data_IF_711307408371
#
_entry.id   IF_711307408371
#
_cell.length_a   1.000
_cell.length_b   1.000
_cell.length_c   1.000
_cell.angle_alpha   90.00
_cell.angle_beta   90.00
_cell.angle_gamma   90.00
#
_symmetry.space_group_name_H-M   'P 1'
#
loop_
_entity.id
_entity.type
_entity.pdbx_description
1 polymer ?
#
# COMPACT_ATOMS: atom_id res chain seq x y z
N UNK A 1 15.48 -12.97 17.50
CA UNK A 1 14.44 -13.78 16.59
C UNK A 1 15.02 -15.13 16.47
N UNK A 2 14.38 -16.04 17.15
CA UNK A 2 14.88 -17.55 16.82
C UNK A 2 14.40 -18.19 15.93
N UNK A 3 15.39 -18.86 14.69
CA UNK A 3 14.86 -19.94 13.21
C UNK A 3 15.35 -20.88 13.76
N UNK A 4 14.11 -21.28 13.51
CA UNK A 4 14.04 -23.43 14.10
C UNK A 4 14.17 -23.84 12.99
N UNK A 5 15.06 -24.77 12.41
CA UNK A 5 15.08 -25.19 11.23
C UNK A 5 15.12 -26.86 11.68
N UNK A 6 13.80 -27.81 11.51
CA UNK A 6 13.82 -29.37 11.74
C UNK A 6 12.95 -30.18 10.49
N UNK A 7 13.95 -30.23 9.39
CA UNK A 7 13.88 -30.96 8.60
C UNK A 7 13.34 -30.22 7.30
N UNK A 8 12.12 -30.22 6.91
CA UNK A 8 11.71 -29.30 5.80
C UNK A 8 11.21 -28.01 6.69
N UNK A 9 10.72 -28.24 7.72
CA UNK A 9 10.51 -26.46 8.82
C UNK A 9 11.35 -25.96 8.88
N UNK A 10 10.39 -24.76 8.88
CA UNK A 10 11.46 -23.21 9.40
C UNK A 10 10.04 -22.58 10.05
N UNK A 11 10.42 -22.56 11.75
CA UNK A 11 9.31 -22.34 13.04
C UNK A 11 10.19 -21.07 12.89
N UNK A 12 9.63 -19.88 12.95
CA UNK A 12 10.25 -18.67 13.62
C UNK A 12 9.20 -18.13 14.41
N UNK A 13 9.76 -17.86 15.66
CA UNK A 13 8.72 -17.44 16.88
C UNK A 13 9.33 -15.93 17.08
N UNK A 14 8.58 -14.83 17.39
CA UNK A 14 9.29 -14.09 18.41
C UNK A 14 8.32 -13.01 19.50
N UNK A 15 8.52 -12.37 20.31
CA UNK A 15 8.03 -11.76 21.34
C UNK A 15 8.58 -10.29 20.90
N UNK A 16 7.78 -9.18 21.03
CA UNK A 16 8.32 -7.79 20.97
C UNK A 16 7.19 -7.04 22.01
N UNK A 17 7.90 -6.45 22.79
CA UNK A 17 7.59 -5.50 23.86
C UNK A 17 8.05 -3.91 23.89
N UNK A 18 6.62 -3.38 23.55
CA UNK A 18 6.52 -1.67 23.51
C UNK A 18 6.21 -1.06 24.53
N UNK A 19 6.82 0.01 24.79
CA UNK A 19 6.44 0.81 25.97
C UNK A 19 6.40 2.51 25.07
N UNK A 20 5.34 3.30 25.56
CA UNK A 20 5.42 4.27 24.50
C UNK A 20 4.64 5.26 26.11
N UNK A 21 5.57 6.27 25.89
CA UNK A 21 5.16 7.43 26.91
C UNK A 21 4.73 8.77 26.17
N UNK A 22 3.82 9.24 26.21
CA UNK A 22 2.92 11.04 25.90
C UNK A 22 3.36 11.80 26.93
N UNK A 23 3.97 13.15 26.27
CA UNK A 23 3.99 14.44 27.50
C UNK A 23 3.36 15.38 26.44
N UNK A 24 2.48 15.55 26.31
CA UNK A 24 1.83 16.92 25.67
C UNK A 24 2.12 18.05 26.59
N UNK A 25 2.57 19.21 25.69
CA UNK A 25 2.30 20.72 26.53
C UNK A 25 2.12 21.69 25.34
N UNK A 26 0.45 21.75 25.48
CA UNK A 26 -0.20 23.03 24.77
C UNK A 26 0.07 24.35 24.80
N UNK A 27 1.20 24.90 24.42
CA UNK A 27 1.18 26.41 24.72
C UNK A 27 -0.01 27.19 24.04
N UNK A 28 -1.42 26.79 23.21
CA UNK A 28 -2.30 27.59 23.21
C UNK A 28 -3.31 27.68 24.40
N UNK A 29 -2.88 26.76 25.36
CA UNK A 29 -4.20 26.81 26.08
C UNK A 29 -3.80 27.97 27.44
N UNK A 30 -4.96 28.63 28.08
CA UNK A 30 -4.75 29.31 28.87
C UNK A 30 -4.01 28.98 30.36
N UNK A 31 -3.94 27.86 30.94
CA UNK A 31 -3.55 27.08 31.74
C UNK A 31 -2.61 25.92 30.94
N UNK A 32 -1.30 25.90 30.34
CA UNK A 32 -0.38 25.02 30.12
C UNK A 32 -0.05 23.43 30.72
N UNK A 33 -1.02 23.12 31.50
CA UNK A 33 -0.26 22.05 32.57
C UNK A 33 -0.61 20.59 31.34
N UNK A 34 1.14 20.34 31.43
CA UNK A 34 1.11 19.07 30.69
C UNK A 34 0.49 17.78 31.16
N UNK A 35 0.15 17.31 29.95
CA UNK A 35 -0.49 16.12 29.73
C UNK A 35 -0.05 14.67 29.74
N UNK A 36 0.17 14.04 30.47
CA UNK A 36 0.81 12.62 30.34
C UNK A 36 -0.04 11.37 29.93
N UNK A 37 0.40 10.35 29.31
CA UNK A 37 -0.64 8.94 28.93
C UNK A 37 0.69 8.28 28.80
N UNK A 38 0.65 6.83 29.00
CA UNK A 38 1.59 5.73 28.44
C UNK A 38 0.87 4.70 28.60
N UNK A 39 1.27 3.63 27.68
CA UNK A 39 0.70 2.46 27.26
C UNK A 39 2.18 1.41 27.00
N UNK A 40 1.86 0.15 27.23
CA UNK A 40 2.42 -0.79 27.31
C UNK A 40 1.86 -2.00 26.46
N UNK A 41 2.75 -2.75 25.34
CA UNK A 41 2.00 -3.22 24.12
C UNK A 41 3.43 -5.00 24.06
N UNK A 42 2.88 -6.29 24.31
CA UNK A 42 3.23 -7.25 23.54
C UNK A 42 3.08 -7.37 22.39
N UNK A 43 3.72 -7.89 21.65
CA UNK A 43 3.36 -8.41 20.09
C UNK A 43 3.82 -9.33 19.78
N UNK A 44 3.23 -10.88 19.65
CA UNK A 44 3.79 -11.82 19.54
C UNK A 44 3.44 -12.45 17.96
N UNK A 45 4.46 -12.84 17.40
CA UNK A 45 5.01 -13.64 16.01
C UNK A 45 4.86 -14.81 15.77
N UNK A 46 4.62 -15.23 14.78
CA UNK A 46 4.40 -17.18 14.84
C UNK A 46 4.66 -17.19 13.87
N UNK A 47 5.77 -17.88 12.63
CA UNK A 47 5.79 -18.25 11.65
C UNK A 47 6.24 -19.38 11.17
N UNK A 48 5.37 -19.98 10.11
CA UNK A 48 5.57 -21.37 9.67
C UNK A 48 6.15 -21.26 7.71
N UNK A 49 7.40 -21.92 7.56
CA UNK A 49 7.92 -22.22 6.53
C UNK A 49 8.22 -24.05 6.12
N UNK A 50 7.43 -24.25 5.10
CA UNK A 50 8.04 -26.12 4.56
C UNK A 50 8.56 -25.79 3.12
N UNK A 51 9.53 -26.34 3.19
CA UNK A 51 9.76 -26.42 2.11
C UNK A 51 10.08 -27.38 1.36
N UNK A 52 9.43 -27.85 0.48
CA UNK A 52 9.10 -28.89 -0.73
C UNK A 52 10.00 -29.59 -1.16
N UNK A 53 10.69 -28.62 -1.95
CA UNK A 53 12.28 -29.15 -2.40
C UNK A 53 12.71 -27.79 -2.74
N UNK A 54 14.13 -27.80 -3.46
CA UNK A 54 14.45 -26.16 -3.95
C UNK A 54 14.17 -25.25 -4.88
N UNK A 55 13.16 -25.65 -5.62
CA UNK A 55 11.75 -24.99 -6.12
C UNK A 55 10.70 -24.40 -5.37
N UNK A 56 10.48 -25.00 -4.84
CA UNK A 56 8.76 -24.95 -4.08
C UNK A 56 9.13 -24.76 -2.39
N UNK A 57 8.39 -23.33 -1.46
CA UNK A 57 8.03 -23.56 -0.14
C UNK A 57 7.07 -22.54 -0.30
N UNK A 58 5.83 -23.49 0.95
CA UNK A 58 4.74 -22.75 1.50
C UNK A 58 4.96 -22.12 2.34
N UNK A 59 4.07 -20.85 3.29
CA UNK A 59 4.77 -20.11 4.27
C UNK A 59 3.44 -19.84 4.65
N UNK A 60 2.99 -20.15 6.46
CA UNK A 60 2.38 -18.83 6.84
C UNK A 60 2.85 -17.92 7.66
N UNK A 61 2.50 -17.09 7.79
CA UNK A 61 3.09 -15.75 8.77
C UNK A 61 1.79 -15.41 9.34
N UNK A 62 2.33 -15.13 10.73
CA UNK A 62 1.38 -14.60 11.37
C UNK A 62 1.95 -13.36 12.08
N UNK A 63 1.12 -12.50 12.90
CA UNK A 63 1.26 -11.88 13.61
C UNK A 63 0.56 -10.73 14.41
N UNK A 64 0.98 -9.62 15.51
CA UNK A 64 0.33 -8.92 15.92
C UNK A 64 1.05 -7.96 15.56
N UNK A 65 0.37 -6.33 15.45
CA UNK A 65 0.96 -5.13 15.36
C UNK A 65 -0.04 -4.14 15.90
N UNK A 66 0.54 -2.80 16.32
CA UNK A 66 -0.20 -1.70 16.19
C UNK A 66 0.59 -0.38 15.54
N UNK A 67 -0.84 0.51 15.79
CA UNK A 67 -0.46 1.90 15.58
C UNK A 67 -0.70 2.43 16.66
N UNK A 68 0.42 3.37 16.94
CA UNK A 68 -0.17 4.88 17.91
C UNK A 68 -1.19 6.00 17.63
N UNK A 69 -2.33 6.28 18.33
CA UNK A 69 -2.77 7.13 18.39
C UNK A 69 -2.27 8.33 18.02
N UNK A 70 -2.30 9.77 17.53
CA UNK A 70 -1.88 11.21 17.46
C UNK A 70 -1.90 11.83 18.93
N UNK A 71 -0.76 12.81 19.27
CA UNK A 71 -0.86 12.83 20.88
C UNK A 71 -2.10 13.31 21.46
N UNK A 72 -2.84 13.94 20.52
CA UNK A 72 -3.86 15.40 20.92
C UNK A 72 -5.15 14.08 21.05
N UNK A 73 -5.45 13.34 20.21
CA UNK A 73 -6.43 12.45 20.66
C UNK A 73 -6.04 11.47 21.61
N UNK A 74 -5.02 10.94 21.78
CA UNK A 74 -4.56 10.47 22.79
C UNK A 74 -5.37 11.05 24.62
N UNK A 75 -5.01 12.42 24.77
CA UNK A 75 -5.30 13.14 25.52
C UNK A 75 -6.43 13.51 25.57
N UNK A 76 -7.43 13.99 24.31
CA UNK A 76 -8.74 13.94 24.43
C UNK A 76 -9.26 12.80 24.81
N UNK A 77 -8.93 11.55 24.55
CA UNK A 77 -9.65 10.80 25.01
C UNK A 77 -9.07 10.18 26.40
N UNK A 78 -8.36 11.06 27.11
CA UNK A 78 -7.74 10.74 28.53
C UNK A 78 -6.95 9.28 28.27
N UNK A 79 -5.84 9.12 27.86
CA UNK A 79 -5.40 7.90 27.24
C UNK A 79 -6.04 6.77 26.96
N UNK A 80 -7.27 6.38 26.80
CA UNK A 80 -7.42 5.15 25.95
C UNK A 80 -6.74 5.22 24.70
N UNK A 81 -7.16 4.13 23.74
CA UNK A 81 -7.07 3.81 22.61
C UNK A 81 -5.83 4.25 22.22
N UNK A 82 -4.62 4.09 22.97
CA UNK A 82 -3.92 4.43 22.89
C UNK A 82 -2.52 3.93 21.69
N UNK A 83 -2.37 2.59 21.88
CA UNK A 83 -2.28 1.49 21.00
C UNK A 83 -3.37 0.33 20.12
N UNK A 84 -3.75 0.74 19.51
CA UNK A 84 -5.08 -0.03 18.87
C UNK A 84 -4.04 -1.16 18.14
N UNK A 85 -4.65 -2.33 18.41
CA UNK A 85 -4.33 -3.60 17.44
C UNK A 85 -4.73 -3.95 16.34
N UNK A 86 -2.99 -4.30 15.85
CA UNK A 86 -3.57 -5.02 14.35
C UNK A 86 -3.38 -6.94 14.56
N UNK A 87 -4.13 -7.43 13.71
CA UNK A 87 -3.47 -8.75 13.68
C UNK A 87 -3.60 -9.40 11.98
N UNK A 88 -2.58 -10.08 11.92
CA UNK A 88 -2.36 -10.26 10.51
C UNK A 88 -2.02 -11.61 9.93
N UNK A 89 -2.38 -12.65 8.96
CA UNK A 89 -2.12 -13.82 8.48
C UNK A 89 -1.80 -13.55 7.47
N UNK A 90 -0.45 -14.30 6.73
CA UNK A 90 -0.43 -14.44 5.21
C UNK A 90 0.09 -15.87 5.10
N UNK A 91 -0.64 -16.78 3.74
CA UNK A 91 -0.54 -18.10 3.83
C UNK A 91 -0.04 -17.96 2.53
N UNK A 92 1.44 -18.19 1.94
CA UNK A 92 1.87 -17.88 0.48
C UNK A 92 2.51 -19.22 0.12
N UNK A 93 2.85 -19.05 -1.19
CA UNK A 93 3.66 -19.67 -1.84
C UNK A 93 4.78 -19.46 -2.68
N UNK A 94 6.02 -19.87 -2.28
CA UNK A 94 7.11 -19.49 -3.27
C UNK A 94 7.69 -20.44 -3.99
N UNK A 95 7.68 -20.26 -5.39
CA UNK A 95 7.66 -21.15 -6.48
C UNK A 95 8.58 -20.50 -7.95
N UNK A 96 9.48 -21.38 -8.01
CA UNK A 96 10.33 -21.42 -8.99
C UNK A 96 10.83 -22.59 -9.26
N UNK A 97 9.90 -22.76 -10.77
CA UNK A 97 9.57 -23.53 -11.49
C UNK A 97 10.98 -24.32 -12.49
N UNK A 98 11.07 -23.09 -12.77
CA UNK A 98 12.63 -22.77 -13.85
C UNK A 98 13.66 -21.77 -12.92
N UNK A 99 15.03 -21.47 -13.43
CA UNK A 99 15.42 -20.60 -12.76
C UNK A 99 15.15 -19.53 -12.90
N UNK A 100 14.52 -19.42 -14.31
CA UNK A 100 14.19 -18.06 -14.84
C UNK A 100 12.17 -17.61 -14.53
N UNK A 101 12.01 -18.10 -13.61
CA UNK A 101 10.58 -17.72 -13.59
C UNK A 101 10.63 -18.25 -11.85
N UNK A 102 9.82 -16.80 -11.48
CA UNK A 102 9.22 -16.59 -10.25
C UNK A 102 7.69 -16.17 -9.86
N UNK A 103 7.20 -17.29 -9.19
CA UNK A 103 5.57 -17.15 -8.88
C UNK A 103 5.43 -17.14 -7.84
N UNK A 104 4.93 -16.38 -7.35
CA UNK A 104 4.11 -16.68 -5.50
C UNK A 104 2.89 -15.38 -5.03
N UNK A 105 1.94 -16.67 -5.45
CA UNK A 105 0.74 -16.29 -4.95
C UNK A 105 0.63 -15.99 -3.23
N UNK A 106 -0.57 -15.46 -2.66
CA UNK A 106 -0.60 -15.19 -1.38
C UNK A 106 -1.81 -15.32 -0.60
N UNK A 107 -2.76 -15.27 -0.29
CA UNK A 107 -3.91 -15.13 0.56
C UNK A 107 -3.52 -14.61 1.78
N UNK A 108 -4.10 -13.50 2.52
CA UNK A 108 -4.04 -12.78 3.11
C UNK A 108 -5.23 -12.13 4.14
N UNK A 109 -4.99 -11.90 5.46
CA UNK A 109 -6.21 -10.83 6.04
C UNK A 109 -5.66 -10.02 7.11
N UNK A 110 -6.23 -8.83 7.49
CA UNK A 110 -5.71 -8.07 8.39
C UNK A 110 -6.55 -7.76 9.20
N UNK A 111 -7.27 -7.95 10.28
CA UNK A 111 -7.87 -7.19 11.68
C UNK A 111 -7.28 -6.31 12.12
N UNK A 112 -7.78 -5.32 11.66
CA UNK A 112 -7.44 -3.48 13.03
C UNK A 112 -8.53 -3.53 13.56
N UNK A 113 -8.41 -3.17 14.77
CA UNK A 113 -8.72 -2.83 16.29
C UNK A 113 -9.60 -1.35 16.32
N UNK A 114 -8.84 -0.09 15.22
CA UNK A 114 -9.14 1.13 14.62
C UNK A 114 -8.72 1.16 13.58
N UNK A 115 -9.40 1.50 12.63
CA UNK A 115 -9.08 2.44 11.32
C UNK A 115 -8.46 3.53 11.44
N UNK A 116 -7.84 4.26 10.42
CA UNK A 116 -7.41 5.90 10.29
C UNK A 116 -8.59 6.26 8.92
N UNK A 117 -8.99 7.28 9.06
CA UNK A 117 -9.91 7.21 7.92
C UNK A 117 -9.28 9.54 8.28
N UNK A 118 -9.06 9.83 6.62
CA UNK A 118 -8.54 11.04 6.17
C UNK A 118 -9.42 12.40 6.31
N UNK A 119 -9.65 13.27 6.86
CA UNK A 119 -10.80 13.86 6.84
C UNK A 119 -10.34 15.22 6.04
N UNK A 120 -10.67 15.26 4.48
CA UNK A 120 -10.28 16.40 3.67
C UNK A 120 -10.61 18.04 4.02
N UNK A 121 -11.45 17.86 4.70
CA UNK A 121 -11.40 19.28 5.09
C UNK A 121 -10.79 20.28 6.29
N UNK A 122 -10.55 19.11 7.40
CA UNK A 122 -10.09 19.36 8.70
C UNK A 122 -8.66 19.19 8.36
N UNK A 123 -8.01 18.29 7.02
CA UNK A 123 -6.96 17.96 7.05
C UNK A 123 -6.21 17.24 8.27
N UNK A 124 -7.03 16.45 8.70
CA UNK A 124 -6.83 15.53 9.72
C UNK A 124 -6.54 13.73 9.94
N UNK A 125 -6.14 13.11 10.13
CA UNK A 125 -6.54 11.70 10.69
C UNK A 125 -7.50 11.64 11.80
N UNK A 126 -8.66 10.55 12.07
CA UNK A 126 -9.15 10.89 12.77
C UNK A 126 -9.27 8.92 13.03
N UNK A 127 -9.23 8.74 14.25
CA UNK A 127 -9.57 7.22 14.71
C UNK A 127 -11.22 6.69 13.85
N UNK A 128 -11.29 6.14 13.79
CA UNK A 128 -12.75 5.18 13.43
C UNK A 128 -12.89 3.57 13.70
N UNK A 129 -13.94 3.02 13.16
CA UNK A 129 -14.09 1.86 14.00
C UNK A 129 -13.47 0.52 13.31
N UNK A 130 -13.68 -0.75 14.20
CA UNK A 130 -13.13 -1.80 13.62
C UNK A 130 -13.21 -2.38 12.06
N UNK A 131 -12.07 -2.42 11.53
CA UNK A 131 -12.27 -3.19 10.02
C UNK A 131 -11.32 -4.65 9.73
N UNK A 132 -11.94 -5.48 8.48
CA UNK A 132 -11.26 -6.38 8.17
C UNK A 132 -10.86 -6.14 6.91
N UNK A 133 -9.90 -6.41 6.41
CA UNK A 133 -9.21 -6.89 5.12
C UNK A 133 -9.03 -8.02 5.26
N UNK A 134 -9.52 -8.87 3.44
CA UNK A 134 -9.29 -9.85 3.46
C UNK A 134 -8.32 -9.63 1.78
N UNK A 135 -7.41 -10.84 1.20
CA UNK A 135 -6.56 -10.10 -0.07
C UNK A 135 -6.22 -11.48 -0.35
N UNK A 136 -5.79 -11.46 -1.75
CA UNK A 136 -4.96 -12.07 -2.44
C UNK A 136 -4.15 -11.54 -3.58
N UNK A 137 -2.79 -11.94 -3.75
CA UNK A 137 -1.76 -11.57 -4.14
C UNK A 137 -0.75 -12.37 -4.92
N UNK A 138 -0.98 -11.78 -6.22
CA UNK A 138 -0.30 -12.95 -6.82
C UNK A 138 1.08 -11.93 -8.06
N UNK A 139 2.50 -12.31 -7.45
CA UNK A 139 3.75 -11.88 -7.86
C UNK A 139 4.18 -13.06 -9.27
N UNK A 140 4.68 -12.05 -10.20
CA UNK A 140 5.15 -12.97 -11.38
C UNK A 140 6.44 -12.10 -11.47
N UNK A 141 7.57 -12.94 -11.33
CA UNK A 141 8.71 -12.45 -12.27
C UNK A 141 9.54 -13.34 -13.51
N UNK A 142 9.79 -13.00 -14.72
CA UNK A 142 9.81 -14.22 -15.84
C UNK A 142 11.50 -13.66 -16.17
N UNK A 143 12.16 -13.96 -16.15
CA UNK A 143 13.20 -14.00 -17.87
C UNK A 143 13.02 -14.51 -19.32
N UNK A 144 12.46 -14.27 -19.93
CA UNK A 144 11.88 -15.23 -20.97
C UNK A 144 13.14 -15.43 -21.99
N UNK A 145 13.94 -15.03 -21.74
CA UNK A 145 15.39 -15.15 -22.66
C UNK A 145 16.66 -14.13 -22.17
N UNK A 146 17.73 -13.86 -22.48
CA UNK A 146 18.81 -13.04 -22.16
C UNK A 146 18.85 -11.49 -22.40
N UNK A 147 17.99 -11.17 -22.91
CA UNK A 147 17.51 -9.84 -23.36
C UNK A 147 15.71 -9.48 -23.42
N UNK A 148 15.04 -10.25 -22.76
CA UNK A 148 13.95 -9.85 -22.25
C UNK A 148 13.15 -10.50 -21.01
N UNK A 149 12.78 -9.72 -20.23
CA UNK A 149 12.38 -9.69 -18.88
C UNK A 149 10.65 -9.40 -18.86
N UNK A 150 9.74 -9.74 -18.06
CA UNK A 150 8.69 -9.87 -17.62
C UNK A 150 8.67 -9.61 -16.16
N UNK A 151 7.63 -8.67 -15.57
CA UNK A 151 7.31 -8.86 -14.10
C UNK A 151 5.63 -8.13 -14.32
N UNK A 152 5.26 -8.68 -13.23
CA UNK A 152 3.79 -8.10 -12.94
C UNK A 152 3.25 -8.63 -11.29
N UNK A 153 2.70 -7.88 -10.48
CA UNK A 153 2.05 -8.02 -9.62
C UNK A 153 0.58 -7.48 -9.31
N UNK A 154 0.09 -8.35 -9.01
CA UNK A 154 -1.85 -8.22 -9.20
C UNK A 154 -2.27 -8.42 -7.87
N UNK A 155 -3.17 -7.16 -7.36
CA UNK A 155 -3.32 -7.55 -6.02
C UNK A 155 -5.07 -7.05 -5.61
N UNK A 156 -5.20 -8.16 -4.95
CA UNK A 156 -7.23 -7.88 -4.49
C UNK A 156 -7.27 -8.12 -3.24
N UNK A 157 -7.97 -7.07 -2.84
CA UNK A 157 -8.58 -6.51 -1.49
C UNK A 157 -9.87 -6.64 -1.01
N UNK A 158 -10.74 -7.33 -0.21
CA UNK A 158 -11.60 -7.33 -0.12
C UNK A 158 -11.66 -6.11 1.52
N UNK A 159 -12.08 -5.02 2.04
CA UNK A 159 -12.08 -4.57 2.89
C UNK A 159 -13.33 -4.42 3.50
N UNK A 160 -13.83 -4.32 4.69
CA UNK A 160 -15.25 -3.49 5.61
C UNK A 160 -14.62 -3.67 6.78
N UNK A 161 -15.30 -2.55 7.51
CA UNK A 161 -15.61 -1.81 8.63
C UNK A 161 -16.71 -3.10 9.24
N UNK A 162 -16.24 -3.31 10.70
CA UNK A 162 -16.80 -4.30 11.18
C UNK A 162 -18.59 -4.59 11.52
N UNK A 163 -18.55 -3.10 12.57
CA UNK A 163 -19.47 -2.47 13.39
C UNK A 163 -20.47 -2.28 11.92
N UNK A 164 -20.19 -1.93 11.10
CA UNK A 164 -21.46 -0.99 10.57
C UNK A 164 -21.83 -1.91 9.13
N UNK A 165 -23.78 -1.52 9.35
CA UNK A 165 -24.37 -2.11 8.76
C UNK A 165 -23.96 -2.93 7.10
N UNK A 166 -24.63 -3.50 6.82
CA UNK A 166 -24.18 -3.95 5.24
C UNK A 166 -24.87 -3.40 4.29
N UNK A 167 -23.53 -2.48 3.72
CA UNK A 167 -24.24 -1.68 2.66
C UNK A 167 -23.35 -0.34 3.30
N UNK A 168 -22.92 0.20 3.96
CA UNK A 168 -22.70 1.33 4.31
C UNK A 168 -20.96 0.99 5.14
N UNK A 169 -20.66 -0.11 4.93
CA UNK A 169 -19.61 -0.64 5.42
C UNK A 169 -18.32 -0.77 4.73
N UNK A 170 -18.55 -0.28 3.36
CA UNK A 170 -16.93 0.40 2.72
C UNK A 170 -16.36 1.13 3.43
N UNK A 171 -14.69 0.83 2.98
CA UNK A 171 -13.80 1.35 3.55
C UNK A 171 -13.48 2.56 2.40
N UNK A 172 -13.33 3.99 2.64
CA UNK A 172 -13.40 4.91 1.30
C UNK A 172 -12.01 4.38 1.11
N UNK A 173 -11.69 4.88 -0.11
CA UNK A 173 -11.11 5.00 -1.05
C UNK A 173 -9.67 3.23 -1.38
N UNK A 174 -10.76 2.44 -0.86
CA UNK A 174 -9.49 1.38 -0.88
C UNK A 174 -10.25 0.38 -2.01
N UNK A 175 -9.01 0.71 -3.29
CA UNK A 175 -9.75 -0.08 -4.35
C UNK A 175 -9.82 -1.64 -4.26
N UNK A 176 -10.65 -2.02 -4.71
CA UNK A 176 -10.58 -3.77 -4.78
C UNK A 176 -9.86 -4.59 -5.29
N UNK A 177 -8.95 -4.26 -6.71
CA UNK A 177 -8.10 -4.47 -6.97
C UNK A 177 -7.06 -3.51 -8.20
N UNK A 178 -5.65 -3.47 -7.69
CA UNK A 178 -4.34 -2.97 -8.23
C UNK A 178 -3.73 -3.84 -9.12
N UNK A 179 -3.21 -3.67 -10.08
CA UNK A 179 -2.15 -4.28 -10.62
C UNK A 179 -1.03 -3.15 -11.31
N UNK A 180 0.50 -3.64 -11.33
CA UNK A 180 1.48 -3.17 -11.88
C UNK A 180 2.53 -4.49 -12.38
N UNK A 181 3.04 -3.96 -13.68
CA UNK A 181 4.07 -4.75 -14.54
C UNK A 181 4.71 -3.85 -15.03
N UNK A 182 5.19 -4.59 -16.09
CA UNK A 182 6.33 -4.19 -17.30
C UNK A 182 7.20 -5.60 -18.07
N UNK A 183 7.71 -4.70 -18.82
CA UNK A 183 8.47 -5.13 -19.77
C UNK A 183 9.78 -4.73 -20.02
N UNK A 184 10.61 -5.29 -19.46
CA UNK A 184 12.34 -4.63 -19.92
C UNK A 184 12.93 -5.51 -20.90
N UNK A 185 13.41 -4.83 -21.72
CA UNK A 185 14.86 -5.28 -23.46
C UNK A 185 15.82 -4.68 -22.79
N UNK A 186 16.68 -5.77 -23.28
CA UNK A 186 18.29 -5.46 -23.14
C UNK A 186 19.17 -6.06 -24.75
N UNK A 187 18.50 -5.24 -25.85
CA UNK A 187 18.87 -5.43 -26.83
C UNK A 187 20.52 -5.08 -27.27
N UNK A 188 21.27 -6.06 -28.53
CA UNK A 188 22.85 -5.91 -28.62
C UNK A 188 23.23 -4.23 -28.47
N UNK A 189 23.76 -4.10 -28.44
CA UNK A 189 24.55 -2.68 -29.17
C UNK A 189 23.98 -1.65 -27.98
N UNK A 190 23.80 -1.57 -27.16
CA UNK A 190 23.79 -0.66 -25.83
C UNK A 190 22.41 -0.65 -26.21
N UNK A 191 21.50 -0.88 -26.18
CA UNK A 191 19.78 -0.37 -26.46
C UNK A 191 19.55 -1.17 -24.99
N UNK A 192 18.43 -0.48 -24.28
CA UNK A 192 17.53 -1.07 -23.57
C UNK A 192 16.11 -0.03 -23.29
N UNK A 193 15.05 -0.99 -22.97
CA UNK A 193 13.65 0.12 -22.98
C UNK A 193 12.97 -0.87 -21.40
N UNK A 194 11.89 -0.34 -20.93
CA UNK A 194 11.67 -0.26 -19.92
C UNK A 194 10.73 -0.15 -19.98
N UNK A 195 8.84 -0.95 -20.31
CA UNK A 195 7.58 0.04 -20.34
C UNK A 195 7.19 -0.49 -19.17
N UNK A 196 6.33 0.38 -18.27
CA UNK A 196 5.42 -0.18 -17.23
C UNK A 196 4.23 0.26 -16.79
N UNK A 197 3.20 -0.08 -16.57
CA UNK A 197 1.65 0.28 -16.81
C UNK A 197 2.15 0.35 -14.89
N UNK A 198 0.91 0.70 -14.32
CA UNK A 198 -0.23 1.30 -13.03
C UNK A 198 -1.67 1.14 -13.45
N UNK A 199 -1.79 0.16 -12.44
CA UNK A 199 -3.95 0.39 -13.00
C UNK A 199 -4.13 -0.09 -11.44
N UNK A 200 -5.28 0.84 -11.43
CA UNK A 200 -6.05 1.36 -10.20
C UNK A 200 -7.29 0.83 -10.42
N UNK A 201 -8.41 0.47 -9.75
CA UNK A 201 -9.76 -0.12 -10.11
C UNK A 201 -10.45 1.15 -9.82
N UNK A 202 -11.92 1.35 -9.61
CA UNK A 202 -12.67 2.21 -9.12
C UNK A 202 -12.81 1.81 -8.03
N UNK A 203 -12.64 2.74 -7.18
CA UNK A 203 -13.12 2.52 -5.58
C UNK A 203 -14.06 3.03 -4.61
N UNK A 204 -15.01 2.92 -3.79
CA UNK A 204 -15.86 3.72 -2.91
C UNK A 204 -14.91 4.90 -2.50
N UNK A 205 -15.97 6.38 -2.70
CA UNK A 205 -15.51 7.50 -2.22
C UNK A 205 -15.61 7.53 -0.96
N UNK A 206 -17.06 6.83 -0.23
CA UNK A 206 -17.43 7.03 1.22
C UNK A 206 -18.16 5.83 1.43
N UNK A 207 -18.59 5.18 2.67
CA UNK A 207 -18.77 4.18 3.06
C UNK A 207 -20.43 3.44 3.05
N UNK A 208 -20.98 4.43 1.78
CA UNK A 208 -22.22 3.43 1.29
C UNK A 208 -21.65 3.10 0.10
N UNK A 209 -20.83 3.59 -0.62
CA UNK A 209 -20.16 3.20 -2.13
C UNK A 209 -21.18 3.81 -3.06
N UNK A 210 -21.99 4.97 -2.64
CA UNK A 210 -22.94 5.82 -3.68
C UNK A 210 -22.05 6.77 -4.64
N UNK A 211 -21.05 7.37 -4.17
CA UNK A 211 -19.66 8.39 -4.83
C UNK A 211 -19.18 6.95 -4.99
N UNK A 212 -18.07 7.33 -5.86
CA UNK A 212 -16.57 6.22 -6.13
C UNK A 212 -16.06 7.01 -7.05
N UNK A 213 -14.54 7.42 -6.25
CA UNK A 213 -13.56 7.46 -7.18
C UNK A 213 -12.90 6.72 -8.31
N UNK A 214 -12.71 7.58 -9.64
CA UNK A 214 -12.64 6.68 -10.43
C UNK A 214 -11.05 5.96 -10.80
N UNK A 215 -11.05 4.74 -11.68
CA UNK A 215 -9.99 4.11 -11.49
C UNK A 215 -9.33 4.51 -13.04
N UNK A 216 -7.66 3.87 -12.87
CA UNK A 216 -6.85 4.66 -14.06
C UNK A 216 -6.32 3.57 -14.61
N UNK A 217 -5.45 3.92 -15.77
CA UNK A 217 -4.25 2.60 -16.41
C UNK A 217 -3.24 3.86 -16.93
N UNK A 218 -2.38 3.73 -16.39
CA UNK A 218 -1.59 4.34 -17.15
C UNK A 218 -0.17 4.18 -17.22
N UNK A 219 0.80 4.43 -18.47
CA UNK A 219 1.89 4.30 -18.92
C UNK A 219 3.15 4.82 -18.55
N UNK A 220 4.51 4.28 -18.31
CA UNK A 220 5.54 5.22 -19.07
C UNK A 220 6.62 4.15 -19.07
N UNK A 221 7.58 4.43 -20.45
CA UNK A 221 8.49 4.19 -20.92
C UNK A 221 9.88 4.84 -20.58
N UNK A 222 10.91 4.30 -20.40
CA UNK A 222 12.39 4.78 -20.55
C UNK A 222 12.95 3.81 -21.54
N UNK A 223 13.57 4.79 -22.31
CA UNK A 223 14.74 4.33 -23.29
C UNK A 223 15.96 4.71 -22.64
N UNK A 224 17.28 3.40 -23.25
CA UNK A 224 18.38 3.89 -22.66
C UNK A 224 19.42 3.47 -23.88
N UNK A 225 20.22 4.16 -24.05
CA UNK A 225 21.16 4.07 -25.40
C UNK A 225 22.41 4.49 -24.69
N UNK A 226 23.69 3.14 -24.44
CA UNK A 226 24.88 3.07 -24.44
C UNK A 226 25.87 3.34 -25.31
N UNK A 227 26.50 3.77 -25.33
CA UNK A 227 28.14 3.81 -26.47
C UNK A 227 29.31 4.19 -25.70
N UNK A 228 30.06 3.23 -26.17
CA UNK A 228 31.33 4.00 -25.51
C UNK A 228 31.49 4.05 -23.92
N UNK A 229 31.08 5.69 -23.34
CA UNK A 229 31.29 6.38 -22.54
C UNK A 229 30.26 7.11 -21.99
N UNK A 230 29.48 6.80 -23.00
CA UNK A 230 28.28 7.98 -23.28
C UNK A 230 26.72 7.15 -22.84
N UNK A 231 25.76 7.74 -22.37
CA UNK A 231 24.75 6.94 -22.21
C UNK A 231 24.08 8.16 -22.25
N UNK A 232 22.80 8.13 -23.26
CA UNK A 232 21.20 8.61 -23.57
C UNK A 232 20.15 8.14 -22.81
N UNK A 233 19.57 8.66 -21.71
CA UNK A 233 18.03 8.40 -21.68
C UNK A 233 17.33 9.31 -21.75
N UNK A 234 15.87 8.37 -22.61
CA UNK A 234 14.83 9.04 -22.63
C UNK A 234 13.71 8.35 -21.67
N UNK A 235 12.79 9.22 -21.06
CA UNK A 235 11.65 8.59 -20.19
C UNK A 235 10.89 9.49 -20.60
N UNK A 236 9.67 8.92 -21.02
CA UNK A 236 8.15 9.20 -21.18
C UNK A 236 7.17 8.70 -20.22
N UNK A 237 6.97 10.21 -19.57
CA UNK A 237 5.81 9.75 -18.05
C UNK A 237 4.49 9.93 -18.77
N UNK A 238 3.54 9.16 -18.40
CA UNK A 238 2.19 8.93 -19.02
C UNK A 238 2.17 9.26 -21.01
N UNK A 239 2.73 8.10 -21.08
CA UNK A 239 3.17 7.72 -22.38
C UNK A 239 1.96 7.77 -23.24
N UNK A 240 1.15 7.53 -23.20
CA UNK A 240 -0.28 7.27 -23.78
C UNK A 240 -1.49 8.65 -23.48
N UNK A 241 -0.72 10.17 -23.11
CA UNK A 241 -1.55 10.65 -22.75
C UNK A 241 -3.59 10.60 -21.96
N UNK A 242 -2.76 9.74 -21.17
CA UNK A 242 -4.44 9.49 -20.47
C UNK A 242 -5.07 10.49 -19.58
N UNK A 243 -6.16 10.93 -19.33
CA UNK A 243 -6.49 11.83 -18.01
C UNK A 243 -6.77 11.10 -17.27
N UNK A 244 -6.68 11.14 -16.14
CA UNK A 244 -6.86 10.58 -14.44
C UNK A 244 -7.01 11.57 -13.21
N UNK A 245 -7.65 11.13 -12.55
CA UNK A 245 -7.40 11.68 -11.31
C UNK A 245 -6.76 11.12 -10.41
N UNK A 246 -5.37 11.38 -9.64
CA UNK A 246 -4.42 10.92 -9.22
C UNK A 246 -5.18 10.83 -7.41
N UNK A 247 -5.31 12.12 -6.61
CA UNK A 247 -5.77 11.84 -5.10
C UNK A 247 -7.20 12.09 -5.87
N UNK A 248 -8.39 11.68 -5.12
CA UNK A 248 -9.79 11.54 -5.62
C UNK A 248 -9.87 11.68 -3.77
N UNK A 249 -10.91 12.95 -3.22
CA UNK A 249 -11.76 12.44 -2.36
C UNK A 249 -13.20 12.84 -2.47
N UNK A 250 -14.44 12.54 -1.49
CA UNK A 250 -15.39 12.83 -1.63
C UNK A 250 -15.61 14.35 -0.37
N UNK A 251 -15.88 15.74 -1.09
CA UNK A 251 -15.89 16.25 0.21
C UNK A 251 -17.45 17.55 -0.15
N UNK A 252 -18.04 17.93 0.33
CA UNK A 252 -19.30 18.53 0.73
C UNK A 252 -18.90 20.17 0.41
N UNK A 253 -18.99 21.02 -0.54
CA UNK A 253 -18.64 22.07 -0.86
C UNK A 253 -20.05 22.77 -1.44
N UNK A 254 -19.94 24.14 -0.68
CA UNK A 254 -20.89 25.23 -1.72
C UNK A 254 -20.72 25.99 -2.20
N UNK A 255 -20.97 26.48 -3.60
CA UNK A 255 -20.22 27.56 -4.23
C UNK A 255 -21.28 28.72 -3.88
N UNK A 256 -20.31 29.91 -4.56
CA UNK A 256 -21.71 31.67 -4.22
C UNK A 256 -22.73 31.26 -4.48
N UNK A 257 -23.35 30.40 -6.08
CA UNK A 257 -24.23 30.49 -6.38
C UNK A 257 -25.15 29.63 -6.07
N UNK A 258 -24.80 28.09 -4.95
CA UNK A 258 -25.53 26.91 -5.15
C UNK A 258 -26.52 27.26 -3.78
N UNK A 259 -27.87 27.67 -3.79
CA UNK A 259 -28.67 27.20 -2.57
C UNK A 259 -28.16 25.90 -1.85
N UNK A 260 -27.63 24.83 -1.89
CA UNK A 260 -27.60 23.34 -0.93
C UNK A 260 -26.24 23.15 -1.04
N UNK A 261 -25.24 22.65 -0.47
CA UNK A 261 -23.99 21.81 0.18
C UNK A 261 -24.36 21.02 -1.20
N UNK A 262 -23.57 20.65 -1.86
CA UNK A 262 -23.05 19.35 -3.12
C UNK A 262 -21.67 18.55 -2.91
N UNK A 263 -22.13 17.59 -2.42
CA UNK A 263 -21.25 16.25 -2.38
C UNK A 263 -20.66 15.97 -3.63
N UNK A 264 -19.55 16.16 -4.05
CA UNK A 264 -18.55 15.77 -4.98
C UNK A 264 -17.13 15.38 -4.74
N UNK A 265 -16.58 14.90 -5.94
CA UNK A 265 -15.30 14.38 -6.20
C UNK A 265 -14.33 15.42 -6.51
N UNK A 266 -13.43 15.76 -5.18
CA UNK A 266 -12.24 16.83 -5.41
C UNK A 266 -11.37 15.75 -5.74
N UNK A 267 -10.79 16.26 -7.08
CA UNK A 267 -8.97 15.59 -7.25
C UNK A 267 -8.06 16.53 -7.08
N UNK A 268 -6.87 15.67 -7.36
CA UNK A 268 -5.80 16.51 -7.84
C UNK A 268 -5.42 15.65 -9.47
N UNK A 269 -5.23 16.40 -10.38
CA UNK A 269 -4.98 16.14 -12.25
C UNK A 269 -4.04 15.20 -12.15
N UNK A 270 -3.87 14.09 -12.86
CA UNK A 270 -2.84 13.31 -12.85
C UNK A 270 -1.78 13.76 -14.03
N UNK A 271 -0.40 13.69 -13.87
CA UNK A 271 0.75 13.94 -14.78
C UNK A 271 0.63 13.94 -16.24
N UNK A 272 -0.09 15.08 -17.14
CA UNK A 272 0.28 15.29 -18.34
C UNK A 272 1.01 14.15 -18.91
N UNK A 273 1.49 13.92 -20.11
CA UNK A 273 2.64 13.10 -21.09
C UNK A 273 3.56 14.34 -21.09
N UNK A 274 4.67 13.52 -20.52
CA UNK A 274 6.13 14.43 -20.26
C UNK A 274 7.02 13.69 -20.67
N UNK A 275 8.43 13.97 -21.50
CA UNK A 275 8.74 13.66 -22.04
C UNK A 275 10.25 14.12 -20.85
N UNK A 276 11.45 13.66 -20.97
CA UNK A 276 12.72 13.66 -20.30
C UNK A 276 13.85 13.61 -20.71
N UNK A 277 15.10 13.78 -21.24
CA UNK A 277 15.83 13.39 -21.66
C UNK A 277 17.56 13.89 -20.96
N UNK A 278 18.07 12.89 -20.66
CA UNK A 278 19.37 13.03 -19.77
C UNK A 278 20.88 12.17 -20.70
N UNK A 279 21.69 12.91 -20.59
CA UNK A 279 23.08 12.63 -20.84
C UNK A 279 23.42 11.87 -19.81
N UNK A 280 24.64 10.79 -19.98
CA UNK A 280 25.54 11.11 -18.98
C UNK A 280 26.72 9.99 -19.51
N UNK A 281 28.30 10.85 -19.06
CA UNK A 281 29.72 10.41 -19.27
C UNK A 281 30.15 9.01 -18.11
N UNK A 282 30.80 7.97 -18.20
CA UNK A 282 31.60 7.35 -17.62
C UNK A 282 33.01 7.89 -17.50
N UNK A 283 34.01 8.12 -16.38
CA UNK A 283 34.96 8.12 -16.38
C UNK A 283 35.65 6.90 -16.28
#
# INVERSE_FOLDING_TARGET
NLDWRIGKWTINHALRVDHLIFNLHDKLKSDPAGQEASATRISPKLNFGYTFNHSAQIYLKTGMGFHSNDIRVVMEQQGKDIMPISFGADLGLIWKPTDNLFIQPALWGLYLQQEFVYVGDEAVVEPSGKTKRLGADLSLRYQATPWLYFDGDINYAYARAIDQPKGENYIPLVPSLTSTGGVSVKLPLGISANLRYRYMNIKPAKEDNSVRAKGYLVNDLLLNYGVGKWNFLLQAQNLFDTKWNEAQFETETRLRNEQQPVSELHFTPGTPFMVKAGLSYKF
#
